data_IF_244248065871
#
_entry.id   IF_244248065871
#
_cell.length_a   1.000
_cell.length_b   1.000
_cell.length_c   1.000
_cell.angle_alpha   90.00
_cell.angle_beta   90.00
_cell.angle_gamma   90.00
#
_symmetry.space_group_name_H-M   'P 1'
#
loop_
_entity.id
_entity.type
_entity.pdbx_description
1 polymer ?
#
# COMPACT_ATOMS: atom_id res chain seq x y z
N UNK A 1 7.37 -9.19 -32.76
CA UNK A 1 7.23 -8.03 -31.67
C UNK A 1 6.23 -7.73 -31.63
N UNK A 2 5.66 -7.28 -29.68
CA UNK A 2 4.23 -6.96 -29.59
C UNK A 2 4.11 -5.52 -29.12
N UNK A 3 2.71 -5.00 -29.53
CA UNK A 3 2.26 -3.59 -29.78
C UNK A 3 2.53 -2.60 -27.86
N UNK A 4 3.44 -3.67 -27.37
CA UNK A 4 4.33 -3.03 -26.57
C UNK A 4 3.30 -2.06 -25.39
N UNK A 5 1.85 -3.03 -24.89
CA UNK A 5 1.38 -1.96 -24.29
C UNK A 5 1.87 -1.76 -22.24
N UNK A 6 2.04 -2.93 -22.04
CA UNK A 6 2.93 -2.52 -20.77
C UNK A 6 4.13 -1.65 -20.72
N UNK A 7 4.37 -1.14 -21.48
CA UNK A 7 5.66 -0.46 -21.43
C UNK A 7 4.44 1.31 -21.21
N UNK A 8 3.51 1.57 -21.00
CA UNK A 8 2.78 2.32 -21.06
C UNK A 8 1.42 2.32 -19.91
N UNK A 9 0.52 0.84 -20.06
CA UNK A 9 -0.13 0.66 -19.21
C UNK A 9 0.08 -0.23 -17.93
N UNK A 10 -0.77 -0.57 -17.51
CA UNK A 10 -0.72 -1.60 -15.75
C UNK A 10 -1.74 -2.28 -15.97
N UNK A 11 -1.69 -3.42 -15.86
CA UNK A 11 -2.78 -4.84 -15.73
C UNK A 11 -2.59 -5.17 -13.81
N UNK A 12 -2.72 -5.42 -13.06
CA UNK A 12 -2.88 -6.11 -11.70
C UNK A 12 -2.10 -6.28 -11.27
N UNK A 13 -1.08 -4.99 -11.44
CA UNK A 13 0.16 -4.35 -10.90
C UNK A 13 1.41 -4.15 -12.03
N UNK A 14 1.35 -5.39 -12.72
CA UNK A 14 2.07 -5.64 -13.90
C UNK A 14 2.39 -4.32 -14.98
N UNK A 15 3.52 -3.90 -15.41
CA UNK A 15 3.38 -2.46 -16.28
C UNK A 15 3.87 -1.48 -15.82
N UNK A 16 4.00 -0.85 -16.94
CA UNK A 16 4.15 1.00 -16.37
C UNK A 16 2.78 2.22 -16.42
N UNK A 17 2.53 2.79 -15.00
CA UNK A 17 1.67 3.67 -14.83
C UNK A 17 1.68 4.96 -15.65
N UNK A 18 2.25 4.89 -16.91
CA UNK A 18 2.47 5.77 -17.61
C UNK A 18 0.94 6.59 -18.55
N UNK A 19 0.35 5.58 -18.92
CA UNK A 19 -1.20 5.72 -19.02
C UNK A 19 -2.13 5.15 -17.91
N UNK A 20 -3.75 5.22 -18.30
CA UNK A 20 -4.57 4.57 -17.63
C UNK A 20 -4.33 3.14 -17.25
N UNK A 21 -4.46 2.83 -15.97
CA UNK A 21 -4.81 1.34 -15.60
C UNK A 21 -6.04 0.65 -15.78
N UNK A 22 -5.31 -0.51 -16.86
CA UNK A 22 -6.15 -1.43 -17.30
C UNK A 22 -6.81 -2.46 -16.67
N UNK A 23 -6.53 -2.68 -15.32
CA UNK A 23 -6.93 -3.66 -14.86
C UNK A 23 -8.07 -4.11 -14.56
N UNK A 24 -9.19 -3.15 -14.64
CA UNK A 24 -10.87 -3.53 -14.62
C UNK A 24 -11.87 -2.55 -15.99
N UNK A 25 -11.02 -2.19 -16.88
CA UNK A 25 -11.03 -1.63 -17.90
C UNK A 25 -12.40 -2.74 -18.84
N UNK A 26 -12.44 -3.75 -18.42
CA UNK A 26 -13.52 -4.46 -19.00
C UNK A 26 -14.91 -4.03 -18.89
N UNK A 27 -15.06 -3.56 -17.15
CA UNK A 27 -16.04 -3.09 -16.96
C UNK A 27 -16.58 -1.71 -17.33
N UNK A 28 -16.03 -0.97 -17.68
CA UNK A 28 -16.26 0.44 -17.91
C UNK A 28 -15.82 0.38 -19.19
N UNK A 29 -15.39 0.20 -20.32
CA UNK A 29 -15.37 0.05 -21.77
C UNK A 29 -15.95 -1.12 -22.17
N UNK A 30 -16.56 -0.86 -23.69
CA UNK A 30 -17.17 -2.02 -24.15
C UNK A 30 -16.47 -1.96 -25.55
N UNK A 31 -16.22 -3.22 -26.23
CA UNK A 31 -15.88 -3.39 -27.08
C UNK A 31 -15.24 -2.79 -28.34
N UNK A 32 -16.80 -1.73 -28.86
CA UNK A 32 -16.08 -0.55 -29.40
C UNK A 32 -15.03 0.55 -29.11
N UNK A 33 -15.75 1.04 -27.80
CA UNK A 33 -14.92 2.02 -27.30
C UNK A 33 -13.45 1.59 -27.04
N UNK A 34 -13.17 0.42 -26.69
CA UNK A 34 -11.68 -0.29 -26.57
C UNK A 34 -11.01 -0.03 -27.71
N UNK A 35 -11.62 -0.89 -29.15
CA UNK A 35 -11.22 -0.82 -30.33
C UNK A 35 -10.90 1.25 -30.85
N UNK A 36 -11.88 1.51 -30.76
CA UNK A 36 -11.54 2.83 -30.98
C UNK A 36 -10.63 3.82 -30.35
N UNK A 37 -10.36 3.75 -29.01
CA UNK A 37 -9.15 3.78 -28.02
C UNK A 37 -7.65 3.65 -28.96
N UNK A 38 -8.02 2.50 -29.55
CA UNK A 38 -6.69 1.34 -30.19
C UNK A 38 -6.72 2.24 -31.01
N UNK A 39 -7.45 2.03 -32.03
CA UNK A 39 -6.78 2.33 -33.74
C UNK A 39 -7.11 3.99 -33.71
N UNK A 40 -7.83 4.77 -32.95
CA UNK A 40 -7.62 6.42 -32.89
C UNK A 40 -7.30 7.12 -31.68
N UNK A 41 -6.65 6.83 -31.20
CA UNK A 41 -6.44 7.08 -29.49
C UNK A 41 -6.87 8.83 -29.38
N UNK A 42 -6.92 9.78 -30.07
CA UNK A 42 -7.48 10.66 -29.92
C UNK A 42 -8.84 10.94 -30.12
N UNK A 43 -9.22 10.35 -30.38
CA UNK A 43 -10.68 10.65 -30.75
C UNK A 43 -11.58 10.68 -29.53
N UNK A 44 -11.35 9.88 -27.84
CA UNK A 44 -11.35 10.16 -26.83
C UNK A 44 -10.26 10.09 -25.93
N UNK A 45 -9.67 11.66 -25.27
CA UNK A 45 -8.54 11.60 -24.50
C UNK A 45 -9.31 11.66 -23.31
N UNK A 46 -8.98 10.57 -22.19
CA UNK A 46 -9.00 10.79 -20.69
C UNK A 46 -8.48 11.87 -20.38
N UNK A 47 -9.06 12.34 -18.98
CA UNK A 47 -8.65 13.26 -18.77
C UNK A 47 -7.38 13.43 -17.73
N UNK A 48 -6.16 14.41 -17.78
CA UNK A 48 -4.99 13.80 -16.88
C UNK A 48 -3.75 13.03 -17.99
N UNK A 49 -4.30 12.29 -19.28
CA UNK A 49 -3.76 11.76 -19.92
C UNK A 49 -3.06 12.06 -21.42
N UNK A 50 -3.22 13.89 -21.49
CA UNK A 50 -3.66 14.65 -22.62
C UNK A 50 -1.90 14.56 -22.93
N UNK A 51 -1.28 14.59 -24.01
CA UNK A 51 0.38 14.81 -24.82
C UNK A 51 0.23 16.64 -24.27
N UNK A 52 1.54 16.50 -23.33
CA UNK A 52 2.08 17.63 -23.49
C UNK A 52 3.73 17.91 -24.59
N UNK A 53 3.80 18.94 -24.75
CA UNK A 53 5.37 19.35 -25.05
C UNK A 53 6.03 20.24 -24.44
N UNK A 54 7.08 20.27 -24.16
CA UNK A 54 7.98 20.83 -23.21
C UNK A 54 9.02 21.67 -24.32
N UNK A 55 9.44 22.86 -24.22
CA UNK A 55 10.47 23.10 -24.75
C UNK A 55 11.42 23.28 -24.30
N UNK A 56 13.18 23.62 -24.12
CA UNK A 56 13.80 23.82 -23.08
C UNK A 56 14.34 24.83 -23.51
N UNK A 57 15.37 25.51 -23.08
CA UNK A 57 16.17 26.99 -23.26
C UNK A 57 17.05 26.71 -24.25
N UNK A 58 17.54 25.70 -24.09
CA UNK A 58 19.21 24.92 -24.99
C UNK A 58 18.41 24.59 -26.60
N UNK A 59 16.93 24.72 -26.71
CA UNK A 59 16.65 24.06 -27.97
C UNK A 59 15.62 23.09 -27.97
N UNK A 60 15.83 21.93 -27.00
CA UNK A 60 15.28 20.86 -27.40
C UNK A 60 13.90 20.68 -26.52
N UNK A 61 13.14 19.60 -28.04
CA UNK A 61 11.59 19.81 -27.45
C UNK A 61 11.43 17.93 -26.86
N UNK A 62 10.71 17.89 -25.87
CA UNK A 62 9.95 16.65 -25.43
C UNK A 62 8.77 16.91 -25.54
N UNK A 63 8.30 15.31 -25.80
CA UNK A 63 6.63 15.21 -26.28
C UNK A 63 6.15 13.79 -25.07
N UNK A 64 4.94 14.01 -24.09
CA UNK A 64 4.84 13.09 -23.40
C UNK A 64 3.73 13.31 -22.24
N UNK A 65 3.35 12.26 -21.55
CA UNK A 65 2.32 12.82 -20.35
C UNK A 65 3.24 13.03 -18.95
N UNK A 66 2.87 14.60 -18.45
CA UNK A 66 2.98 14.71 -17.14
C UNK A 66 2.70 14.16 -16.31
N UNK A 67 3.82 13.17 -15.60
CA UNK A 67 3.99 12.26 -14.50
C UNK A 67 3.72 13.02 -13.39
N UNK A 68 4.56 14.01 -13.12
CA UNK A 68 5.51 14.57 -11.97
C UNK A 68 5.14 15.82 -12.30
N UNK A 69 4.94 16.99 -11.72
CA UNK A 69 5.42 18.83 -11.15
C UNK A 69 5.44 18.83 -10.08
N UNK A 70 6.80 19.37 -10.00
CA UNK A 70 7.02 19.95 -8.51
C UNK A 70 7.90 21.75 -8.68
N UNK A 71 8.19 22.46 -7.73
CA UNK A 71 8.72 23.57 -7.65
C UNK A 71 10.11 23.65 -8.53
N UNK A 72 10.68 22.28 -8.58
CA UNK A 72 11.73 22.37 -9.50
C UNK A 72 12.09 21.77 -10.52
N UNK A 73 11.09 20.61 -10.86
CA UNK A 73 10.71 20.09 -11.84
C UNK A 73 9.54 19.47 -12.56
N UNK A 74 9.95 19.59 -13.88
CA UNK A 74 8.84 18.32 -14.56
C UNK A 74 9.24 16.61 -14.90
N UNK A 75 8.70 16.26 -14.56
CA UNK A 75 9.10 14.46 -15.19
C UNK A 75 7.89 14.04 -16.08
N UNK A 76 8.46 13.92 -17.33
CA UNK A 76 7.67 13.44 -18.31
C UNK A 76 7.59 11.87 -18.70
N UNK A 77 6.60 11.54 -19.05
CA UNK A 77 6.51 10.36 -19.65
C UNK A 77 6.93 10.10 -21.27
N UNK A 78 8.12 9.73 -21.76
CA UNK A 78 8.00 9.86 -23.47
C UNK A 78 7.10 8.70 -23.87
N UNK A 79 6.74 9.37 -25.56
CA UNK A 79 6.10 8.60 -26.15
C UNK A 79 7.79 7.20 -26.04
N UNK A 80 7.63 5.46 -25.94
CA UNK A 80 8.04 4.68 -26.02
C UNK A 80 8.41 3.87 -24.62
N UNK A 81 7.67 4.93 -23.41
CA UNK A 81 7.77 4.20 -22.19
C UNK A 81 9.08 4.72 -21.34
N UNK A 82 10.14 5.60 -21.98
CA UNK A 82 11.04 5.99 -21.26
C UNK A 82 10.30 7.25 -20.51
N UNK A 83 11.17 7.88 -19.01
CA UNK A 83 10.72 8.93 -18.66
C UNK A 83 12.06 9.81 -18.51
N UNK A 84 11.56 11.70 -18.87
CA UNK A 84 12.59 12.11 -18.57
C UNK A 84 12.24 13.62 -17.28
N UNK A 85 13.39 13.58 -17.06
CA UNK A 85 13.15 15.00 -15.50
C UNK A 85 13.65 16.08 -16.46
N UNK A 86 12.99 17.66 -16.33
CA UNK A 86 13.11 18.42 -16.98
C UNK A 86 13.31 19.45 -15.81
N UNK A 87 14.44 20.22 -15.36
CA UNK A 87 14.18 20.93 -14.73
C UNK A 87 13.35 22.47 -15.03
N UNK A 88 12.70 23.09 -13.69
CA UNK A 88 12.12 24.37 -14.62
C UNK A 88 12.60 25.21 -14.72
N UNK A 89 13.38 25.44 -14.64
CA UNK A 89 14.68 26.77 -14.93
C UNK A 89 15.49 26.74 -16.42
N UNK A 90 15.42 25.04 -17.15
CA UNK A 90 15.65 25.31 -18.35
C UNK A 90 14.52 25.04 -19.27
N UNK A 91 13.52 24.78 -18.99
CA UNK A 91 11.95 24.95 -19.61
C UNK A 91 11.82 26.34 -19.91
N UNK A 92 11.36 26.71 -21.04
CA UNK A 92 11.29 27.95 -21.93
C UNK A 92 9.62 28.00 -21.74
N UNK A 93 9.28 27.15 -22.49
CA UNK A 93 7.91 27.51 -22.06
C UNK A 93 6.78 25.84 -22.63
N UNK A 94 6.19 25.59 -22.45
CA UNK A 94 4.48 24.08 -22.39
C UNK A 94 3.78 24.60 -23.23
N UNK A 95 3.36 23.31 -24.06
CA UNK A 95 2.01 23.41 -24.72
C UNK A 95 1.29 22.27 -24.37
N UNK A 96 0.15 22.42 -23.85
CA UNK A 96 -0.85 21.21 -23.91
C UNK A 96 -1.13 20.99 -25.14
N UNK A 97 -0.84 19.60 -26.02
CA UNK A 97 -1.69 18.75 -27.20
C UNK A 97 -2.27 18.40 -27.71
N UNK A 98 -3.78 18.76 -28.93
CA UNK A 98 -4.53 18.29 -29.00
C UNK A 98 -4.34 16.81 -29.33
N UNK A 99 -3.96 15.91 -28.89
CA UNK A 99 -3.66 14.54 -29.14
C UNK A 99 -3.40 13.71 -28.03
N UNK A 100 -3.47 12.49 -28.49
CA UNK A 100 -3.00 11.74 -26.92
C UNK A 100 -1.92 11.14 -27.19
N UNK A 101 -1.29 10.85 -26.01
CA UNK A 101 0.29 10.40 -25.71
C UNK A 101 0.27 8.99 -25.99
N UNK A 102 -0.79 7.82 -26.22
CA UNK A 102 -1.06 7.15 -26.88
C UNK A 102 -0.51 7.04 -28.57
N UNK A 103 0.99 6.25 -29.27
CA UNK A 103 1.03 6.35 -30.58
C UNK A 103 -0.47 6.33 -31.05
N UNK A 104 -0.64 6.63 -32.26
CA UNK A 104 -1.57 6.38 -33.41
C UNK A 104 -0.69 4.97 -34.51
N UNK A 105 -1.55 4.60 -34.81
CA UNK A 105 -1.14 3.52 -35.67
C UNK A 105 -0.64 2.01 -35.20
N UNK A 106 -1.19 2.21 -33.81
CA UNK A 106 -1.86 0.30 -33.64
C UNK A 106 -2.48 -0.32 -34.81
N UNK A 107 -3.02 0.24 -34.82
CA UNK A 107 -4.51 -0.01 -36.30
C UNK A 107 -3.63 -1.25 -37.21
N UNK A 108 -2.33 -0.32 -37.80
CA UNK A 108 -1.50 -1.16 -38.76
C UNK A 108 -0.53 -2.21 -37.84
N UNK A 109 -0.03 -1.72 -37.15
CA UNK A 109 0.93 -2.70 -35.94
C UNK A 109 0.11 -4.45 -36.50
N UNK A 110 -1.61 -4.16 -35.75
CA UNK A 110 -1.91 -5.71 -35.32
C UNK A 110 -3.04 -5.51 -36.72
N UNK A 111 -3.06 -7.12 -36.96
CA UNK A 111 -3.76 -7.75 -37.56
C UNK A 111 -5.47 -7.45 -36.55
N UNK A 112 -6.48 -7.86 -37.82
CA UNK A 112 -7.64 -7.80 -36.96
C UNK A 112 -8.23 -8.48 -36.28
N UNK A 113 -7.25 -9.65 -36.53
CA UNK A 113 -7.44 -10.52 -35.03
C UNK A 113 -6.88 -10.55 -33.88
N UNK A 114 -5.37 -9.62 -33.88
CA UNK A 114 -4.87 -9.60 -32.78
C UNK A 114 -5.73 -8.50 -32.06
N UNK A 115 -6.13 -7.59 -32.85
CA UNK A 115 -6.76 -6.47 -32.00
C UNK A 115 -8.09 -7.15 -31.66
N UNK A 116 -8.87 -8.03 -32.35
CA UNK A 116 -9.99 -8.92 -31.54
C UNK A 116 -9.44 -9.71 -30.21
N UNK A 117 -8.63 -10.37 -30.19
CA UNK A 117 -7.82 -11.14 -29.39
C UNK A 117 -7.58 -10.06 -28.19
N UNK A 118 -6.75 -9.12 -28.28
CA UNK A 118 -6.66 -8.07 -27.20
C UNK A 118 -8.34 -7.61 -26.46
N UNK A 119 -8.99 -6.88 -27.41
CA UNK A 119 -10.03 -6.41 -26.87
C UNK A 119 -10.74 -7.50 -26.40
N UNK A 120 -10.83 -8.98 -26.47
CA UNK A 120 -11.52 -10.11 -25.82
C UNK A 120 -10.67 -9.92 -24.56
N UNK A 121 -9.92 -10.01 -24.66
CA UNK A 121 -8.86 -10.24 -23.21
C UNK A 121 -9.01 -9.18 -22.00
N UNK A 122 -8.84 -7.70 -22.81
CA UNK A 122 -9.63 -6.92 -22.08
C UNK A 122 -10.87 -6.35 -21.82
N UNK A 123 -11.73 -7.00 -22.27
CA UNK A 123 -12.89 -7.63 -21.67
C UNK A 123 -13.31 -8.19 -20.51
N UNK A 124 -12.24 -9.42 -20.51
CA UNK A 124 -11.91 -10.41 -19.31
C UNK A 124 -11.67 -9.31 -18.31
N UNK A 125 -11.48 -8.19 -18.15
CA UNK A 125 -10.50 -7.05 -17.33
C UNK A 125 -11.52 -6.83 -16.14
N UNK A 126 -12.69 -7.63 -15.63
CA UNK A 126 -13.64 -6.87 -15.14
C UNK A 126 -13.40 -6.61 -13.66
N UNK A 127 -13.65 -5.29 -13.12
CA UNK A 127 -14.13 -5.27 -11.50
C UNK A 127 -14.25 -6.50 -10.96
N UNK A 128 -13.93 -7.40 -9.67
CA UNK A 128 -14.35 -8.24 -9.37
C UNK A 128 -15.69 -8.05 -8.93
N UNK A 129 -16.77 -8.82 -8.83
CA UNK A 129 -17.99 -9.08 -8.81
C UNK A 129 -18.09 -9.08 -6.70
N UNK A 130 -18.75 -7.70 -5.98
CA UNK A 130 -18.77 -7.82 -4.55
C UNK A 130 -19.10 -9.10 -4.29
N UNK A 131 -18.20 -9.94 -3.24
CA UNK A 131 -18.68 -10.80 -2.21
C UNK A 131 -19.66 -10.68 -1.95
N UNK A 132 -20.73 -10.77 -2.31
CA UNK A 132 -22.08 -10.76 -1.08
C UNK A 132 -22.71 -11.41 0.05
N UNK A 133 -21.32 -12.63 0.78
CA UNK A 133 -21.57 -13.21 1.19
C UNK A 133 -20.36 -14.04 2.15
N UNK A 134 -20.14 -14.10 3.49
CA UNK A 134 -19.26 -14.66 4.23
C UNK A 134 -19.27 -16.20 3.70
N UNK A 135 -18.44 -16.48 2.49
CA UNK A 135 -18.70 -17.97 2.03
C UNK A 135 -17.54 -17.99 0.84
N UNK A 136 -16.56 -16.84 0.58
CA UNK A 136 -15.51 -17.08 0.04
C UNK A 136 -14.50 -18.04 0.50
N UNK A 137 -14.09 -18.84 -0.50
CA UNK A 137 -12.57 -19.51 -0.39
C UNK A 137 -11.34 -18.57 -0.08
N UNK A 138 -10.56 -18.57 1.17
CA UNK A 138 -9.10 -18.15 1.24
C UNK A 138 -8.22 -19.02 0.12
N UNK A 139 -7.34 -18.55 -0.43
CA UNK A 139 -6.50 -19.60 -1.18
C UNK A 139 -5.10 -18.50 -1.07
N UNK A 140 -3.74 -19.28 -0.54
CA UNK A 140 -2.06 -18.78 -0.79
C UNK A 140 -1.69 -19.25 -1.78
N UNK A 141 -1.50 -18.09 -2.62
CA UNK A 141 -0.14 -18.32 -3.89
C UNK A 141 1.27 -18.02 -3.43
N UNK A 142 2.09 -18.69 -3.68
CA UNK A 142 3.88 -18.84 -3.40
C UNK A 142 4.03 -18.38 -4.60
N UNK A 143 4.49 -16.98 -4.66
CA UNK A 143 5.14 -16.82 -6.00
C UNK A 143 6.61 -16.11 -5.52
N UNK A 144 7.70 -16.63 -5.88
CA UNK A 144 9.08 -16.81 -5.31
C UNK A 144 9.20 -16.20 -4.32
N UNK A 145 9.36 -14.99 -3.70
CA UNK A 145 9.48 -13.96 -2.70
C UNK A 145 7.75 -12.91 -2.21
N UNK A 146 6.85 -13.68 -2.96
CA UNK A 146 5.72 -13.50 -1.99
C UNK A 146 4.72 -14.46 -1.67
N UNK A 147 4.09 -14.21 -0.77
CA UNK A 147 2.55 -14.82 -0.54
C UNK A 147 1.30 -14.20 -0.40
N UNK A 148 0.72 -14.41 -1.93
CA UNK A 148 -0.52 -13.78 -2.50
C UNK A 148 -1.86 -14.88 -1.30
N UNK A 149 -2.60 -13.78 -0.90
CA UNK A 149 -3.75 -14.17 -0.37
C UNK A 149 -4.57 -14.02 -1.43
N UNK A 150 -5.38 -14.78 -1.67
CA UNK A 150 -6.80 -14.86 -2.42
C UNK A 150 -7.73 -14.62 -1.43
N UNK A 151 -9.37 -14.07 -2.29
CA UNK A 151 -10.60 -14.28 -1.15
C UNK A 151 -11.58 -14.99 -2.59
N UNK A 152 -11.77 -15.76 -3.42
CA UNK A 152 -11.96 -16.27 -4.17
C UNK A 152 -10.97 -16.18 -5.68
N UNK A 153 -11.79 -15.17 -6.74
CA UNK A 153 -10.93 -14.29 -7.57
C UNK A 153 -10.26 -13.14 -7.49
N UNK A 154 -10.68 -12.58 -6.03
CA UNK A 154 -9.80 -11.34 -5.83
C UNK A 154 -8.45 -11.77 -5.05
N UNK A 155 -7.28 -11.26 -5.63
CA UNK A 155 -6.37 -10.97 -4.79
C UNK A 155 -6.20 -10.00 -3.37
N UNK A 156 -6.95 -10.37 -2.50
CA UNK A 156 -6.68 -9.31 -0.98
C UNK A 156 -5.53 -8.73 -0.80
N UNK A 157 -4.11 -9.20 -0.79
CA UNK A 157 -3.14 -8.70 -0.19
C UNK A 157 -2.00 -9.90 -0.65
N UNK A 158 -0.99 -9.08 -0.61
CA UNK A 158 0.91 -9.58 -0.58
C UNK A 158 1.53 -9.45 0.11
N UNK A 159 1.16 -10.72 1.11
CA UNK A 159 2.63 -10.91 1.91
C UNK A 159 3.74 -10.98 1.22
N UNK A 160 4.88 -10.00 2.06
CA UNK A 160 6.38 -10.23 1.58
C UNK A 160 7.04 -11.28 2.30
N UNK A 161 7.71 -11.87 1.61
CA UNK A 161 8.43 -12.71 2.24
C UNK A 161 10.06 -12.65 2.11
N UNK A 162 10.25 -12.10 1.17
CA UNK A 162 12.12 -10.90 0.80
C UNK A 162 11.72 -9.86 -0.27
N UNK A 163 12.36 -9.24 -0.21
CA UNK A 163 12.60 -7.83 -0.84
C UNK A 163 13.85 -7.02 -0.82
N UNK A 164 14.26 -6.88 -2.01
CA UNK A 164 15.82 -6.03 -1.72
C UNK A 164 15.84 -4.53 -1.00
N UNK A 165 14.52 -3.85 -1.17
CA UNK A 165 14.82 -2.52 -0.39
C UNK A 165 13.44 -2.56 0.77
N UNK A 166 12.50 -3.40 0.92
CA UNK A 166 11.65 -3.61 2.08
C UNK A 166 11.83 -4.47 2.23
N UNK A 167 12.71 -4.70 3.33
CA UNK A 167 13.69 -5.75 4.08
C UNK A 167 12.25 -6.09 5.58
N UNK A 168 11.39 -5.51 6.24
CA UNK A 168 10.93 -6.00 6.89
C UNK A 168 9.25 -6.74 6.66
N UNK A 169 8.46 -7.25 7.39
CA UNK A 169 7.63 -8.44 6.71
C UNK A 169 6.45 -7.14 6.84
N UNK A 170 5.44 -7.17 5.87
CA UNK A 170 4.65 -6.52 5.81
C UNK A 170 3.69 -7.09 4.67
N UNK A 171 2.13 -6.93 4.89
CA UNK A 171 1.19 -7.53 3.70
C UNK A 171 0.99 -6.02 2.66
N UNK A 172 1.12 -5.86 1.89
CA UNK A 172 1.18 -4.67 0.64
C UNK A 172 0.29 -5.36 -0.03
N UNK A 173 -0.53 -3.98 -0.82
CA UNK A 173 -1.49 -4.26 -1.79
C UNK A 173 -2.81 -4.76 -0.96
N UNK A 174 -3.32 -3.89 0.19
CA UNK A 174 -4.43 -4.71 0.79
C UNK A 174 -5.79 -4.63 0.09
N UNK A 175 -6.23 -5.07 -0.46
CA UNK A 175 -8.16 -4.80 -0.80
C UNK A 175 -8.68 -5.47 0.34
N UNK A 176 -10.50 -4.44 -0.11
CA UNK A 176 -11.28 -5.46 0.58
C UNK A 176 -11.66 -6.48 -0.39
N UNK A 177 -12.89 -7.49 -0.14
CA UNK A 177 -12.83 -8.51 -0.91
C UNK A 177 -13.73 -7.95 -2.15
N UNK A 178 -14.09 -7.24 -2.00
CA UNK A 178 -14.55 -6.93 -3.69
C UNK A 178 -13.37 -6.28 -4.62
N UNK A 179 -12.37 -6.18 -4.20
CA UNK A 179 -10.91 -5.75 -5.11
C UNK A 179 -10.61 -4.15 -4.48
N UNK A 180 -11.55 -3.12 -3.77
CA UNK A 180 -11.01 -1.83 -3.91
C UNK A 180 -10.06 -1.60 -3.29
N UNK A 181 -9.19 -0.72 -3.27
CA UNK A 181 -7.26 -1.21 -2.65
C UNK A 181 -7.70 -0.21 -1.34
N UNK A 182 -7.57 -0.71 -0.65
CA UNK A 182 -7.42 0.00 0.77
C UNK A 182 -6.23 1.01 1.44
N UNK A 183 -4.86 0.07 1.55
CA UNK A 183 -3.62 0.14 1.46
C UNK A 183 -2.96 1.10 0.47
N UNK A 184 -2.07 2.09 0.74
CA UNK A 184 -1.07 2.49 -0.59
C UNK A 184 -0.84 1.49 -1.25
N UNK A 185 -0.54 2.12 -2.72
CA UNK A 185 -0.05 1.06 -3.72
C UNK A 185 1.39 0.42 -3.32
N UNK A 186 1.94 -0.73 -3.31
CA UNK A 186 2.81 -1.21 -3.44
C UNK A 186 3.26 -1.91 -4.69
N UNK A 187 4.80 -1.59 -5.76
CA UNK A 187 5.28 0.06 -5.72
C UNK A 187 4.06 1.20 -5.75
N UNK A 188 4.45 1.85 -5.60
CA UNK A 188 3.33 3.83 -5.93
C UNK A 188 2.97 3.42 -7.16
N UNK A 189 1.88 3.30 -7.58
CA UNK A 189 1.36 3.55 -8.93
C UNK A 189 1.69 5.16 -9.62
N UNK A 190 1.01 5.84 -8.55
CA UNK A 190 0.51 7.52 -9.31
C UNK A 190 0.92 8.04 -8.16
N UNK A 191 1.89 9.33 -8.90
CA UNK A 191 2.29 10.47 -8.24
C UNK A 191 1.50 10.65 -6.46
N UNK A 192 0.38 10.66 -6.48
CA UNK A 192 -0.21 10.98 -5.28
C UNK A 192 0.18 9.98 -4.30
N UNK A 193 0.32 8.68 -4.88
CA UNK A 193 0.92 7.58 -3.75
C UNK A 193 2.75 7.96 -3.37
N UNK A 194 3.25 9.07 -3.66
CA UNK A 194 4.21 9.46 -2.92
C UNK A 194 4.06 10.36 -1.70
N UNK A 195 4.73 10.68 -1.04
CA UNK A 195 4.27 11.00 0.59
C UNK A 195 5.12 12.72 0.29
N UNK A 196 4.19 13.49 0.07
CA UNK A 196 3.87 14.94 0.51
C UNK A 196 5.66 15.24 0.65
N UNK A 197 6.31 15.93 -0.13
CA UNK A 197 8.04 16.39 -0.28
C UNK A 197 8.77 14.99 -0.44
N UNK A 198 8.26 13.86 -0.96
CA UNK A 198 9.36 12.88 -1.23
C UNK A 198 10.44 13.34 -2.26
N UNK A 199 11.86 13.63 -1.99
CA UNK A 199 12.65 13.90 -2.81
C UNK A 199 13.45 13.16 -3.94
N UNK A 200 13.06 12.19 -3.99
CA UNK A 200 13.45 11.08 -5.40
C UNK A 200 14.34 10.29 -4.49
N UNK A 201 15.43 9.24 -5.19
CA UNK A 201 15.98 8.16 -4.56
C UNK A 201 16.83 8.45 -3.45
N UNK A 202 17.78 9.16 -3.69
CA UNK A 202 18.49 9.99 -2.84
C UNK A 202 17.90 10.52 -1.26
N UNK A 203 16.87 10.68 -1.43
CA UNK A 203 16.08 11.38 -0.16
C UNK A 203 15.18 10.14 0.82
N UNK A 204 14.71 10.33 1.43
CA UNK A 204 14.05 9.79 2.65
C UNK A 204 12.97 8.80 1.78
N UNK A 205 13.43 7.16 1.89
CA UNK A 205 12.67 6.27 1.27
C UNK A 205 11.28 5.68 1.60
N UNK A 206 10.64 7.07 1.89
CA UNK A 206 9.33 6.79 2.29
C UNK A 206 8.35 6.62 1.66
N UNK A 207 8.27 6.04 0.10
CA UNK A 207 7.28 5.39 -1.10
C UNK A 207 7.64 3.76 -0.55
N UNK A 208 8.78 3.56 -0.23
CA UNK A 208 9.20 2.01 0.35
C UNK A 208 8.87 1.44 1.49
N UNK A 209 9.66 2.54 2.71
CA UNK A 209 9.55 2.29 3.66
C UNK A 209 7.65 2.19 4.72
N UNK A 210 6.57 2.78 4.18
CA UNK A 210 5.36 2.63 4.62
C UNK A 210 4.58 2.11 3.71
N UNK A 211 4.60 0.78 3.70
CA UNK A 211 3.75 -0.35 2.56
C UNK A 211 2.78 -0.97 3.05
N UNK A 212 1.61 -0.97 3.11
CA UNK A 212 0.43 -1.51 3.67
C UNK A 212 0.44 -1.72 4.52
N UNK A 213 0.52 -3.18 5.75
CA UNK A 213 0.63 -3.31 6.57
C UNK A 213 1.52 -4.01 7.34
N UNK A 214 2.03 -3.47 8.65
CA UNK A 214 3.25 -3.77 9.10
C UNK A 214 3.68 -3.68 10.50
N UNK A 215 4.40 -4.59 11.41
CA UNK A 215 5.37 -4.15 12.41
C UNK A 215 6.03 -3.03 12.53
N UNK A 216 6.12 -1.74 12.69
CA UNK A 216 6.98 -1.15 13.28
C UNK A 216 7.95 -0.50 14.16
N UNK A 217 8.93 -0.66 14.22
CA UNK A 217 10.01 -0.25 15.23
C UNK A 217 11.31 0.89 14.92
N UNK A 218 11.24 2.11 15.52
CA UNK A 218 12.38 2.88 14.76
C UNK A 218 13.48 3.03 15.61
N UNK A 219 13.62 2.27 16.82
CA UNK A 219 14.63 1.12 17.67
C UNK A 219 14.47 -0.20 18.06
N UNK A 220 15.12 -0.73 17.86
CA UNK A 220 15.28 -2.03 18.97
C UNK A 220 17.06 -2.00 19.24
N UNK A 221 17.80 -2.26 20.38
CA UNK A 221 19.03 -2.29 20.62
C UNK A 221 19.71 -1.39 19.66
N UNK A 222 19.68 -0.26 19.66
CA UNK A 222 20.23 1.05 18.78
C UNK A 222 20.05 0.86 17.38
N UNK A 223 18.95 -0.30 16.81
CA UNK A 223 19.02 -0.55 15.54
C UNK A 223 17.58 -0.11 15.03
N UNK A 224 17.46 0.79 13.18
CA UNK A 224 16.28 0.92 13.28
C UNK A 224 15.97 0.69 11.85
N UNK A 225 14.61 -0.29 12.27
CA UNK A 225 13.67 -1.10 11.03
C UNK A 225 12.77 0.08 10.68
N UNK A 226 12.28 0.88 10.99
CA UNK A 226 11.20 1.86 10.45
C UNK A 226 11.70 2.61 9.08
N UNK A 227 12.88 3.10 9.60
CA UNK A 227 13.73 3.83 7.94
C UNK A 227 14.38 3.01 7.58
N UNK A 228 14.06 1.30 7.48
CA UNK A 228 15.08 0.41 7.00
C UNK A 228 16.66 0.78 7.13
N UNK A 229 16.63 0.81 8.07
CA UNK A 229 18.60 1.18 7.74
C UNK A 229 19.61 -0.57 8.47
N UNK A 230 18.13 -0.98 9.58
CA UNK A 230 18.59 -2.62 9.94
C UNK A 230 17.82 -3.19 9.07
N UNK A 231 18.09 -4.85 9.36
CA UNK A 231 16.52 -6.03 8.04
C UNK A 231 16.22 -6.68 8.86
N UNK A 232 14.84 -6.71 8.87
CA UNK A 232 14.50 -8.30 9.22
C UNK A 232 14.80 -9.15 7.73
N UNK A 233 14.94 -10.61 8.28
CA UNK A 233 14.83 -11.51 7.60
C UNK A 233 13.94 -12.45 7.89
N UNK A 234 13.21 -12.63 6.80
CA UNK A 234 11.93 -14.28 6.90
C UNK A 234 13.08 -15.35 7.42
N UNK A 235 12.46 -16.24 8.24
CA UNK A 235 13.54 -17.33 8.57
C UNK A 235 12.58 -18.57 8.29
N UNK A 236 11.53 -18.44 8.56
CA UNK A 236 11.02 -19.97 8.00
C UNK A 236 9.45 -19.37 8.34
N UNK A 237 8.24 -20.71 7.56
CA UNK A 237 7.02 -20.98 8.48
C UNK A 237 7.05 -21.73 9.61
N UNK A 238 6.48 -21.15 10.70
CA UNK A 238 5.83 -22.10 11.90
C UNK A 238 5.16 -22.58 11.69
N UNK A 239 3.69 -22.06 10.77
CA UNK A 239 2.98 -22.89 10.35
C UNK A 239 2.74 -22.66 9.02
N UNK A 240 3.03 -23.67 8.06
CA UNK A 240 2.90 -23.19 6.14
C UNK A 240 1.55 -22.80 5.88
N UNK A 241 1.13 -21.58 5.13
CA UNK A 241 0.18 -21.10 4.88
C UNK A 241 -0.94 -21.87 4.44
N UNK A 242 -2.25 -21.76 5.03
CA UNK A 242 -3.26 -22.83 4.91
C UNK A 242 -4.71 -21.57 4.88
N UNK A 243 -5.55 -21.94 3.87
CA UNK A 243 -6.54 -21.31 2.97
C UNK A 243 -7.59 -22.39 2.85
N UNK A 244 -9.10 -21.63 3.64
CA UNK A 244 -10.09 -22.72 4.00
C UNK A 244 -11.51 -21.64 2.89
N UNK A 245 -12.58 -22.48 3.12
CA UNK A 245 -13.53 -21.30 3.09
C UNK A 245 -14.21 -20.32 4.40
N UNK A 246 -13.77 -19.11 3.97
CA UNK A 246 -13.99 -18.09 5.38
C UNK A 246 -12.78 -17.72 6.06
N UNK A 247 -12.36 -18.95 6.48
CA UNK A 247 -10.59 -18.42 6.87
C UNK A 247 -9.48 -18.92 6.76
N UNK A 248 -8.07 -18.42 6.84
CA UNK A 248 -6.92 -18.91 6.55
C UNK A 248 -5.81 -18.24 7.37
N UNK A 249 -4.88 -19.16 7.23
CA UNK A 249 -3.94 -18.38 8.44
C UNK A 249 -2.46 -19.07 7.95
N UNK A 250 -1.55 -18.98 8.81
CA UNK A 250 -0.27 -19.29 8.72
C UNK A 250 0.21 -18.39 9.82
N UNK A 251 1.96 -18.98 10.09
CA UNK A 251 2.71 -18.76 11.72
C UNK A 251 4.05 -18.44 10.13
N UNK A 252 4.93 -17.22 11.05
CA UNK A 252 6.35 -16.96 10.49
C UNK A 252 7.30 -16.84 11.46
N UNK A 253 8.42 -17.36 11.41
CA UNK A 253 9.86 -16.83 12.40
C UNK A 253 10.63 -16.05 11.42
N UNK A 254 10.54 -14.51 12.16
CA UNK A 254 11.30 -13.39 11.48
C UNK A 254 12.36 -13.00 12.25
N UNK A 255 13.79 -12.79 11.43
CA UNK A 255 14.87 -12.45 12.40
C UNK A 255 15.64 -10.94 12.00
N UNK A 256 15.43 -10.19 13.31
CA UNK A 256 16.00 -8.70 13.55
C UNK A 256 17.41 -8.68 13.47
N UNK A 257 17.67 -8.33 12.28
CA UNK A 257 19.47 -8.06 12.33
C UNK A 257 19.89 -6.94 12.54
N UNK A 258 21.25 -6.50 13.08
CA UNK A 258 21.92 -5.63 13.61
C UNK A 258 22.32 -4.40 12.27
N UNK A 259 22.60 -3.72 12.23
CA UNK A 259 23.21 -2.81 10.62
C UNK A 259 23.97 -3.18 10.22
N UNK A 260 24.86 -3.96 10.35
CA UNK A 260 25.87 -4.94 9.98
C UNK A 260 25.37 -6.33 9.25
N UNK A 261 24.11 -6.44 9.88
CA UNK A 261 23.45 -7.87 9.55
C UNK A 261 23.80 -9.17 10.04
N UNK A 262 25.52 -9.16 11.23
CA UNK A 262 26.22 -9.78 12.04
C UNK A 262 25.47 -10.37 12.85
N UNK A 263 25.06 -9.60 13.93
CA UNK A 263 24.04 -9.81 15.13
C UNK A 263 22.31 -10.28 14.76
N UNK A 264 22.28 -11.51 15.76
CA UNK A 264 20.63 -11.61 16.22
C UNK A 264 20.53 -10.34 17.09
N UNK A 265 19.51 -9.59 17.07
CA UNK A 265 18.82 -8.67 17.81
C UNK A 265 17.58 -9.70 18.47
N UNK A 266 16.68 -9.67 17.54
CA UNK A 266 16.05 -10.51 18.62
C UNK A 266 15.17 -11.62 17.28
N UNK A 267 13.95 -12.45 17.30
CA UNK A 267 13.70 -13.11 17.01
C UNK A 267 12.04 -13.04 17.01
N UNK A 268 11.33 -12.70 15.68
CA UNK A 268 9.86 -12.72 16.10
C UNK A 268 8.60 -13.43 15.55
N UNK A 269 8.21 -14.76 16.79
CA UNK A 269 7.32 -15.40 15.91
C UNK A 269 5.80 -14.69 15.82
N UNK A 270 5.29 -14.69 14.80
CA UNK A 270 4.18 -14.69 14.28
C UNK A 270 2.81 -15.20 13.78
N UNK A 271 1.69 -15.33 14.47
CA UNK A 271 0.55 -16.24 13.85
C UNK A 271 -0.09 -14.83 13.07
N UNK A 272 -0.41 -15.39 11.67
CA UNK A 272 -1.45 -14.51 11.46
C UNK A 272 -2.93 -15.34 11.06
N UNK A 273 -4.34 -14.88 11.22
CA UNK A 273 -5.46 -15.50 11.03
C UNK A 273 -6.54 -14.50 10.78
N UNK A 274 -7.13 -15.26 9.32
CA UNK A 274 -8.05 -14.41 8.36
C UNK A 274 -9.48 -14.26 8.71
N UNK A 275 -10.31 -14.30 8.71
CA UNK A 275 -11.87 -14.42 8.62
C UNK A 275 -12.28 -13.58 8.06
N UNK A 276 -13.19 -14.22 7.13
CA UNK A 276 -14.28 -12.98 5.96
C UNK A 276 -15.14 -13.33 7.13
N UNK A 277 -15.60 -11.46 6.93
CA UNK A 277 -17.40 -10.88 7.52
C UNK A 277 -18.26 -10.57 6.52
N UNK A 278 -19.41 -10.19 7.09
CA UNK A 278 -20.33 -9.04 6.36
C UNK A 278 -19.25 -8.18 5.90
N UNK A 279 -18.73 -7.24 7.23
CA UNK A 279 -18.43 -6.17 6.89
C UNK A 279 -16.82 -6.18 6.21
N UNK A 280 -16.37 -7.12 5.86
CA UNK A 280 -14.97 -7.12 5.11
C UNK A 280 -14.39 -8.73 5.61
N UNK A 281 -12.60 -8.36 6.04
CA UNK A 281 -11.69 -9.59 6.19
C UNK A 281 -11.25 -8.65 7.42
N UNK A 282 -11.14 -9.94 8.65
CA UNK A 282 -10.75 -9.61 9.61
C UNK A 282 -9.26 -10.56 9.82
N UNK A 283 -8.10 -9.59 9.99
CA UNK A 283 -6.68 -9.97 10.23
C UNK A 283 -6.48 -10.07 11.57
N UNK A 284 -6.51 -11.38 12.29
CA UNK A 284 -5.73 -11.29 13.58
C UNK A 284 -4.67 -11.43 13.46
N UNK A 285 -3.52 -10.72 14.38
CA UNK A 285 -1.39 -10.22 14.19
C UNK A 285 -1.75 -10.99 15.75
N UNK A 286 -1.14 -11.65 16.03
CA UNK A 286 0.06 -12.10 17.33
C UNK A 286 1.09 -11.95 17.05
N UNK A 287 2.45 -11.49 17.77
CA UNK A 287 3.52 -11.33 17.58
C UNK A 287 4.41 -11.08 18.50
N UNK A 288 4.86 -12.24 18.81
CA UNK A 288 6.15 -12.75 20.35
C UNK A 288 7.87 -12.30 19.63
N UNK A 289 8.13 -11.28 20.33
CA UNK A 289 9.99 -10.87 20.13
C UNK A 289 10.79 -11.31 21.68
N UNK A 290 11.59 -12.10 21.28
CA UNK A 290 12.41 -12.95 21.84
C UNK A 290 13.93 -13.11 21.53
N UNK A 291 15.00 -13.12 22.57
CA UNK A 291 16.21 -13.66 22.43
C UNK A 291 16.74 -14.77 23.67
N UNK A 292 17.50 -15.97 22.81
CA UNK A 292 17.33 -17.20 23.70
C UNK A 292 18.73 -16.61 24.37
N UNK A 293 19.96 -15.51 24.09
CA UNK A 293 21.44 -15.15 24.19
C UNK A 293 21.77 -14.48 25.25
N UNK A 294 20.62 -13.49 25.16
CA UNK A 294 20.64 -11.84 25.47
C UNK A 294 19.53 -11.65 26.00
N UNK A 295 19.53 -10.53 26.98
CA UNK A 295 18.38 -9.12 27.35
C UNK A 295 18.54 -8.38 25.56
N UNK A 296 17.51 -7.85 25.34
CA UNK A 296 17.05 -7.09 24.29
C UNK A 296 16.66 -5.45 25.03
N UNK A 297 16.30 -4.75 24.27
CA UNK A 297 15.41 -3.43 24.73
C UNK A 297 15.08 -2.89 23.28
N UNK A 298 13.56 -2.38 23.72
CA UNK A 298 12.57 -2.06 22.42
C UNK A 298 12.83 -0.12 22.90
N UNK A 299 13.27 0.25 21.90
CA UNK A 299 13.20 2.18 22.32
C UNK A 299 11.95 2.56 21.58
N UNK A 300 11.40 2.56 22.83
CA UNK A 300 10.35 3.57 22.66
C UNK A 300 9.51 4.70 22.31
N UNK A 301 9.41 4.80 20.85
CA UNK A 301 9.30 5.49 19.72
C UNK A 301 8.08 5.66 19.02
N UNK A 302 7.54 7.00 18.57
CA UNK A 302 6.30 7.27 18.39
C UNK A 302 6.01 6.12 17.23
N UNK A 303 6.53 5.13 16.44
CA UNK A 303 6.54 4.55 15.41
C UNK A 303 6.82 3.54 15.16
N UNK A 304 6.11 2.76 16.53
CA UNK A 304 6.33 1.34 17.68
C UNK A 304 5.06 0.86 17.13
N UNK A 305 4.77 -0.59 16.86
CA UNK A 305 3.49 -1.16 16.75
C UNK A 305 2.93 -1.37 15.21
N UNK A 306 1.82 -1.68 15.64
CA UNK A 306 0.90 -1.98 14.33
C UNK A 306 1.15 -0.74 13.55
N UNK A 307 1.56 -1.05 12.39
CA UNK A 307 1.59 0.27 11.44
C UNK A 307 0.66 0.09 9.82
N UNK A 308 0.59 0.76 9.56
CA UNK A 308 -0.47 0.70 8.32
C UNK A 308 -0.42 2.02 7.39
N UNK A 309 -0.36 2.01 5.84
CA UNK A 309 -0.70 3.41 4.67
C UNK A 309 -1.72 3.51 4.00
N UNK A 310 -2.76 4.10 4.15
CA UNK A 310 -4.06 3.96 3.68
C UNK A 310 -3.62 4.19 1.95
N UNK A 311 -4.57 3.99 0.79
CA UNK A 311 -4.51 4.63 -0.07
C UNK A 311 -4.89 5.82 -0.17
N UNK A 312 -4.44 6.52 -1.43
CA UNK A 312 -3.99 7.84 -2.08
C UNK A 312 -5.49 8.82 -1.49
N UNK A 313 -6.68 8.02 -1.86
CA UNK A 313 -8.25 8.56 -2.25
C UNK A 313 -8.47 8.47 -1.05
N UNK A 314 -8.87 7.54 0.12
CA UNK A 314 -9.06 7.38 1.38
C UNK A 314 -8.02 8.04 2.43
N UNK A 315 -7.33 9.39 1.72
CA UNK A 315 -6.76 10.19 2.95
C UNK A 315 -7.50 10.89 3.06
N UNK A 316 -7.04 11.61 4.82
CA UNK A 316 -7.65 12.72 4.67
C UNK A 316 -7.13 14.26 4.07
N UNK A 317 -5.71 14.24 3.97
CA UNK A 317 -4.91 15.04 3.08
C UNK A 317 -4.93 14.36 1.67
N UNK A 318 -5.41 14.94 0.70
CA UNK A 318 -5.60 14.85 -0.75
C UNK A 318 -6.54 13.52 -1.32
N UNK A 319 -7.16 13.16 -0.50
CA UNK A 319 -8.55 12.36 -0.44
C UNK A 319 -9.89 12.84 0.21
N UNK A 320 -10.40 11.56 0.41
CA UNK A 320 -11.99 11.94 1.27
C UNK A 320 -11.79 11.70 2.61
N UNK A 321 -10.92 10.83 2.70
CA UNK A 321 -11.06 10.17 4.47
C UNK A 321 -10.96 10.90 5.29
N UNK A 322 -10.80 10.12 6.68
CA UNK A 322 -10.98 10.68 7.96
C UNK A 322 -10.53 9.64 8.60
N UNK A 323 -10.16 10.19 10.06
CA UNK A 323 -9.61 9.36 10.83
C UNK A 323 -10.34 9.36 11.88
N UNK A 324 -11.39 8.40 12.91
CA UNK A 324 -12.00 8.97 14.15
C UNK A 324 -11.21 7.45 15.17
N UNK A 325 -11.42 8.02 16.77
CA UNK A 325 -11.19 6.64 17.53
C UNK A 325 -12.86 6.50 18.06
N UNK A 326 -12.79 5.64 19.32
CA UNK A 326 -13.74 5.32 20.44
C UNK A 326 -14.09 6.11 21.03
N UNK A 327 -13.53 7.71 21.21
CA UNK A 327 -13.80 8.93 21.91
C UNK A 327 -14.53 10.32 21.01
N UNK A 328 -14.69 9.82 19.33
CA UNK A 328 -14.56 10.55 18.66
C UNK A 328 -14.40 11.57 17.98
N UNK A 329 -12.75 11.59 18.76
CA UNK A 329 -11.81 12.40 18.45
C UNK A 329 -11.24 12.12 16.77
N UNK A 330 -10.83 13.31 16.03
CA UNK A 330 -11.13 13.27 14.30
C UNK A 330 -9.86 13.60 13.88
N UNK A 331 -9.20 13.19 13.10
CA UNK A 331 -8.27 13.28 12.15
C UNK A 331 -6.84 13.73 12.86
N UNK A 332 -5.44 13.60 12.19
CA UNK A 332 -4.32 14.15 12.90
C UNK A 332 -4.47 15.27 13.86
N UNK A 333 -5.08 16.09 14.27
CA UNK A 333 -5.17 16.78 14.92
C UNK A 333 -5.96 16.44 16.02
N UNK A 334 -7.10 15.68 16.23
CA UNK A 334 -7.62 14.90 17.47
C UNK A 334 -7.01 13.86 17.92
N UNK A 335 -6.73 13.07 17.51
CA UNK A 335 -6.40 11.37 17.41
C UNK A 335 -4.81 11.47 17.71
N UNK A 336 -3.80 12.37 17.20
CA UNK A 336 -2.08 11.76 17.34
C UNK A 336 -1.77 12.01 18.99
N UNK A 337 -1.31 10.78 19.67
CA UNK A 337 -0.47 11.13 20.50
C UNK A 337 -1.52 10.45 21.85
N UNK A 338 -3.20 10.44 21.38
CA UNK A 338 -4.09 9.69 22.13
C UNK A 338 -4.13 8.25 22.05
N UNK A 339 -4.50 7.65 23.37
CA UNK A 339 -4.82 6.39 23.30
C UNK A 339 -6.28 6.10 23.17
N UNK A 340 -6.71 4.81 22.68
CA UNK A 340 -7.71 4.81 22.29
C UNK A 340 -8.11 2.78 22.37
N UNK A 341 -9.23 2.41 22.43
CA UNK A 341 -9.74 1.17 22.18
C UNK A 341 -9.81 0.75 20.71
N UNK A 342 -10.25 1.52 19.89
CA UNK A 342 -10.35 1.14 18.52
C UNK A 342 -9.82 2.58 17.35
N UNK A 343 -9.68 2.77 16.60
CA UNK A 343 -9.41 3.43 15.60
C UNK A 343 -9.29 3.04 14.10
N UNK A 344 -10.27 3.91 13.30
CA UNK A 344 -10.31 3.66 12.61
C UNK A 344 -9.98 4.83 11.00
N UNK A 345 -9.50 4.41 10.27
CA UNK A 345 -8.94 5.10 9.09
C UNK A 345 -9.53 4.90 7.61
N UNK A 346 -10.53 5.82 7.07
CA UNK A 346 -11.51 5.32 6.28
C UNK A 346 -11.84 6.76 5.53
N UNK A 347 -12.31 5.93 4.08
CA UNK A 347 -12.24 7.15 2.82
C UNK A 347 -13.80 6.37 2.44
N UNK A 348 -14.64 7.09 1.29
CA UNK A 348 -15.64 6.78 0.23
C UNK A 348 -15.39 6.44 -1.00
N UNK A 349 -15.51 5.46 -1.64
CA UNK A 349 -15.29 4.96 -2.67
C UNK A 349 -17.10 4.21 -3.65
N UNK A 350 -17.05 4.70 -4.56
CA UNK A 350 -18.94 4.45 -5.33
C UNK A 350 -19.34 4.00 -4.47
N UNK A 351 -20.02 5.16 -3.27
CA UNK A 351 -20.96 5.00 -2.20
C UNK A 351 -20.53 4.08 -0.77
N UNK A 352 -19.39 3.23 -0.73
CA UNK A 352 -19.19 2.58 0.22
C UNK A 352 -18.06 3.31 1.19
N UNK A 353 -18.01 3.04 2.77
CA UNK A 353 -16.89 3.52 3.23
C UNK A 353 -16.18 1.99 3.25
N UNK A 354 -14.83 2.58 3.18
CA UNK A 354 -13.89 1.71 3.19
C UNK A 354 -12.57 2.10 3.64
N UNK A 355 -11.74 1.26 4.59
CA UNK A 355 -10.63 1.66 5.39
C UNK A 355 -10.00 -0.03 6.11
N UNK A 356 -9.24 1.21 7.49
CA UNK A 356 -9.39 -0.29 8.26
C UNK A 356 -9.28 0.04 9.57
N UNK A 357 -9.89 -0.58 10.25
CA UNK A 357 -10.04 -0.31 11.98
C UNK A 357 -9.23 -1.15 12.51
N UNK A 358 -8.67 -0.45 13.25
CA UNK A 358 -7.70 -1.74 14.43
C UNK A 358 -8.11 -1.41 15.90
N UNK A 359 -8.24 -2.97 16.14
CA UNK A 359 -8.48 -3.33 17.66
C UNK A 359 -6.86 -3.72 18.35
N UNK A 360 -6.12 -2.74 19.41
CA UNK A 360 -5.34 -3.52 19.92
C UNK A 360 -6.01 -4.59 20.84
N UNK A 361 -5.51 -5.61 21.35
CA UNK A 361 -5.84 -6.34 22.13
C UNK A 361 -5.61 -6.03 23.50
N UNK A 362 -6.55 -6.38 24.28
CA UNK A 362 -6.64 -5.43 25.83
C UNK A 362 -4.99 -5.86 26.73
N UNK A 363 -4.82 -7.41 26.45
CA UNK A 363 -4.04 -7.88 27.08
C UNK A 363 -2.49 -7.37 26.44
N UNK A 364 -2.31 -6.67 25.80
CA UNK A 364 -1.10 -5.64 25.40
C UNK A 364 -0.94 -5.33 26.57
N UNK A 365 0.85 -5.41 26.69
CA UNK A 365 1.46 -4.68 27.77
C UNK A 365 1.07 -2.90 28.38
N UNK A 366 0.76 -2.22 27.14
CA UNK A 366 0.17 -0.97 27.66
C UNK A 366 -1.50 -0.80 26.87
N UNK A 367 -2.23 -0.11 27.19
CA UNK A 367 -3.34 0.79 26.08
C UNK A 367 -1.94 1.32 25.42
N UNK A 368 -3.07 1.45 23.48
CA UNK A 368 -1.94 1.56 22.42
C UNK A 368 -2.32 3.00 22.68
N UNK A 369 -1.37 4.39 21.55
CA UNK A 369 -1.82 5.35 21.55
C UNK A 369 -1.54 5.54 20.23
N UNK A 370 -2.50 6.50 19.14
CA UNK A 370 -2.36 6.96 17.92
C UNK A 370 -1.08 7.57 17.51
N UNK A 371 0.09 7.27 16.33
CA UNK A 371 0.49 8.13 15.81
C UNK A 371 -0.17 8.15 14.44
N UNK A 372 -1.02 8.54 14.48
CA UNK A 372 -1.83 9.06 13.04
C UNK A 372 -1.28 10.45 12.47
N UNK A 373 -1.29 10.33 11.21
CA UNK A 373 -0.76 11.86 10.33
C UNK A 373 -2.10 11.73 9.34
N UNK A 374 -2.46 12.91 8.93
CA UNK A 374 -3.48 13.03 7.55
C UNK A 374 -2.92 12.94 6.26
N UNK A 375 -1.37 12.70 6.16
CA UNK A 375 -1.55 12.01 4.83
C UNK A 375 -1.28 10.22 4.51
N UNK A 376 -1.70 10.02 5.48
CA UNK A 376 -2.42 8.51 5.50
C UNK A 376 -1.23 7.49 6.01
N UNK A 377 -0.61 7.61 7.19
CA UNK A 377 0.13 7.38 8.30
C UNK A 377 -0.65 6.67 9.67
N UNK A 378 -0.81 5.64 9.64
CA UNK A 378 -1.38 5.29 11.17
C UNK A 378 -0.42 4.06 11.96
N UNK A 379 -0.02 4.28 13.18
CA UNK A 379 0.70 3.40 13.91
C UNK A 379 -0.05 2.97 15.31
N UNK A 380 -0.78 1.74 15.68
CA UNK A 380 -1.27 1.71 16.77
C UNK A 380 -0.20 1.32 18.14
N UNK A 381 0.32 2.10 18.82
CA UNK A 381 1.34 1.87 19.72
C UNK A 381 1.44 1.75 20.94
N UNK A 382 1.58 0.28 21.24
CA UNK A 382 1.37 0.41 22.90
C UNK A 382 2.74 0.47 23.72
N UNK A 383 4.04 1.41 23.21
CA UNK A 383 5.07 1.67 23.82
C UNK A 383 4.79 3.26 24.40
N UNK A 384 5.25 3.20 25.47
CA UNK A 384 5.54 4.70 26.08
C UNK A 384 6.17 5.71 25.06
N UNK A 385 5.25 6.93 25.37
CA UNK A 385 5.06 8.26 24.45
C UNK A 385 6.75 8.97 25.18
N UNK A 386 7.42 9.16 23.90
CA UNK A 386 8.53 9.94 24.37
C UNK A 386 8.57 11.39 24.40
N UNK A 387 9.25 12.11 25.55
CA UNK A 387 8.93 13.64 25.77
C UNK A 387 9.45 14.45 24.59
N UNK A 388 9.29 15.19 24.03
CA UNK A 388 9.35 15.88 22.55
C UNK A 388 11.03 16.80 22.73
N UNK A 389 12.08 16.42 23.87
CA UNK A 389 12.98 17.33 23.90
C UNK A 389 14.20 16.44 23.41
N UNK A 390 13.94 15.15 22.93
CA UNK A 390 14.83 14.17 23.20
C UNK A 390 15.11 13.43 21.68
N UNK A 391 16.23 13.03 21.54
CA UNK A 391 16.57 12.49 19.97
C UNK A 391 16.72 10.77 20.25
N UNK A 392 17.39 10.20 21.46
CA UNK A 392 17.35 9.06 21.70
C UNK A 392 16.41 8.76 22.85
N UNK A 393 15.76 7.47 22.71
CA UNK A 393 14.41 6.86 23.33
C UNK A 393 14.78 6.77 24.65
N UNK A 394 14.38 7.84 25.55
CA UNK A 394 14.47 7.88 27.04
C UNK A 394 14.23 7.09 27.93
N UNK A 395 12.71 6.31 27.65
CA UNK A 395 11.64 5.39 27.57
C UNK A 395 12.33 4.29 27.03
N UNK A 396 12.58 3.38 27.61
CA UNK A 396 13.05 1.51 26.92
C UNK A 396 11.90 0.76 27.40
N UNK A 397 11.34 -0.42 26.60
CA UNK A 397 11.01 -1.82 27.39
C UNK A 397 12.04 -2.57 27.12
N UNK A 398 12.57 -3.34 28.07
CA UNK A 398 13.59 -4.25 28.23
C UNK A 398 12.80 -5.50 28.38
N UNK A 399 13.39 -6.07 27.47
CA UNK A 399 12.96 -8.16 27.63
C UNK A 399 14.36 -8.36 27.94
N UNK A 400 14.36 -10.01 28.70
CA UNK A 400 15.27 -10.24 29.42
C UNK A 400 15.56 -11.83 28.58
N UNK A 401 16.70 -11.98 28.74
CA UNK A 401 16.84 -13.87 27.85
C UNK A 401 16.07 -14.74 28.43
N UNK A 402 15.43 -14.99 27.34
CA UNK A 402 14.46 -15.93 27.51
C UNK A 402 13.09 -15.89 27.67
N UNK A 403 12.77 -14.46 27.84
CA UNK A 403 11.14 -13.99 28.16
C UNK A 403 10.81 -13.69 26.59
N UNK A 404 9.75 -13.57 26.58
CA UNK A 404 8.66 -13.27 25.25
C UNK A 404 7.76 -11.83 25.46
N UNK A 405 8.01 -10.99 24.79
CA UNK A 405 7.41 -9.66 24.59
C UNK A 405 6.80 -9.99 23.46
N UNK A 406 4.52 -10.31 24.08
CA UNK A 406 3.61 -10.51 22.75
C UNK A 406 3.06 -9.07 22.47
N UNK A 407 2.99 -8.79 21.71
CA UNK A 407 1.73 -7.82 21.29
C UNK A 407 0.61 -8.66 20.00
N UNK A 408 -0.20 -8.33 20.21
CA UNK A 408 -1.49 -8.44 19.30
C UNK A 408 -2.51 -7.61 19.07
N UNK A 409 -3.15 -7.57 17.56
CA UNK A 409 -4.03 -6.58 17.04
C UNK A 409 -5.03 -7.14 16.46
N UNK A 410 -6.36 -6.76 16.20
CA UNK A 410 -7.27 -7.39 14.97
C UNK A 410 -7.47 -6.18 14.35
N UNK A 411 -7.67 -6.45 12.62
CA UNK A 411 -7.59 -5.27 12.20
C UNK A 411 -8.71 -5.69 11.22
N UNK A 412 -9.77 -5.04 10.90
CA UNK A 412 -11.00 -5.43 9.99
C UNK A 412 -10.26 -4.61 8.73
N UNK A 413 -10.18 -5.68 7.10
CA UNK A 413 -10.49 -4.23 6.16
C UNK A 413 -12.15 -3.88 5.73
N UNK A 414 -12.47 -2.93 6.07
CA UNK A 414 -13.69 -3.33 5.93
C UNK A 414 -14.18 -2.68 4.41
N UNK A 415 -15.41 -2.48 3.99
CA UNK A 415 -16.53 -2.70 3.16
C UNK A 415 -17.58 -2.42 3.34
N UNK A 416 -18.21 -1.00 3.31
CA UNK A 416 -19.48 -1.21 3.95
C UNK A 416 -20.29 -0.24 3.19
N UNK A 417 -21.35 -0.32 3.02
CA UNK A 417 -22.58 0.97 2.44
C UNK A 417 -22.19 2.36 3.63
N UNK A 418 -21.76 3.17 2.77
CA UNK A 418 -21.70 4.44 3.37
C UNK A 418 -22.98 4.90 4.53
N UNK A 419 -24.24 4.93 4.02
CA UNK A 419 -25.64 4.94 4.56
C UNK A 419 -25.20 4.27 6.08
N UNK A 420 -24.77 2.73 6.07
CA UNK A 420 -24.76 2.13 6.71
C UNK A 420 -23.45 2.02 7.89
N UNK A 421 -22.87 2.57 7.73
CA UNK A 421 -21.28 2.69 8.24
C UNK A 421 -21.44 3.57 9.44
N UNK A 422 -21.11 2.70 10.76
CA UNK A 422 -20.84 2.78 11.98
C UNK A 422 -19.35 2.12 12.53
N UNK A 423 -18.21 2.67 12.93
CA UNK A 423 -17.17 2.37 13.60
C UNK A 423 -17.43 1.73 14.71
N UNK A 424 -17.93 2.03 15.87
CA UNK A 424 -18.22 1.35 16.61
C UNK A 424 -18.68 0.08 16.97
N UNK A 425 -19.90 -0.12 16.12
CA UNK A 425 -20.31 -1.54 15.35
C UNK A 425 -19.40 -1.99 15.38
N UNK A 426 -18.92 -1.80 14.00
CA UNK A 426 -17.85 -2.59 13.49
C UNK A 426 -16.93 -3.18 14.40
N UNK A 427 -16.23 -2.22 15.82
CA UNK A 427 -15.55 -2.55 16.72
C UNK A 427 -16.43 -3.59 17.60
N UNK A 428 -17.41 -3.61 18.08
CA UNK A 428 -18.23 -4.55 18.79
C UNK A 428 -18.33 -6.06 18.01
N UNK A 429 -17.91 -6.05 16.63
CA UNK A 429 -18.15 -7.34 15.81
C UNK A 429 -16.76 -8.19 15.86
N UNK A 430 -15.98 -7.60 16.73
CA UNK A 430 -14.27 -8.05 16.01
C UNK A 430 -14.25 -8.76 17.61
#
# INVERSE_FOLDING_TARGET
AGANCASCHQVGGIGNNHAPDLTEIGSRADAKMLIESIINPSADIVEGFAAHAIFTKDGDAFSGIILEETGRHVTLALTGGATVKIPRNEIDHREGLPISAMPAGFGAMMSSQQLADLTGWLLTLQKPEPIQAADGEFEFRRVENELQLFLGQTQVATYLLNHDKLTRRAFVNVKTPSGIQVTRNFPPRRPEDLDPGYKGENGIIHPVMHAGIWMGFGWIDGNDYWRLKSKVKFERFLEEPNGEKGRASFATQDRYLGVDGSRTICLQDTRYQFRQTESGIVLDWDAEFYNEDRDFVFGDQEESGLAFRIASPLRVNGGNGEIVNDRGENNGAGTWGKEFEWINYSGEVDGKRIGLLVVPHPENPRPSWSHSRDYGVLVSNPFPKQPKERHEPYVTTRVKKGERFRIRYTVLIHEVEAGQFDPAKLAESL
#
